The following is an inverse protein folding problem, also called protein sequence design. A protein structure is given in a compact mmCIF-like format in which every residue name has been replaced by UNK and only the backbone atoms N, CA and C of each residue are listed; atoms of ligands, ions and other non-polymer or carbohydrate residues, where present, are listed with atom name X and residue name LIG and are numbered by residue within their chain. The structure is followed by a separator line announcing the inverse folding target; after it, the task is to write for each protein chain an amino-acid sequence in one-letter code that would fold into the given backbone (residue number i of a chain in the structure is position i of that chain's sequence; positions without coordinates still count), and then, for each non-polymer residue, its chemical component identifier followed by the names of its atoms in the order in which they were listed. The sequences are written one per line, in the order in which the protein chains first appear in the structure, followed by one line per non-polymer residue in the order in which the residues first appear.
data_IF_575468883042
#
_entry.id   IF_575468883042
#
_cell.length_a   1.000
_cell.length_b   1.000
_cell.length_c   1.000
_cell.angle_alpha   90.00
_cell.angle_beta   90.00
_cell.angle_gamma   90.00
#
_symmetry.space_group_name_H-M   'P 1'
#
loop_
_entity.id
_entity.type
_entity.pdbx_description
1 polymer ?
#
# COMPACT_ATOMS: atom_id res chain seq x y z
N UNK A 1 -58.97 -31.50 29.44
CA UNK A 1 -58.23 -30.49 30.05
C UNK A 1 -56.73 -30.50 29.34
N UNK A 2 -56.79 -29.69 28.13
CA UNK A 2 -55.72 -29.19 27.29
C UNK A 2 -54.65 -28.18 27.61
N UNK A 3 -53.72 -28.50 27.88
CA UNK A 3 -52.42 -27.42 28.24
C UNK A 3 -52.00 -27.58 26.78
N UNK A 4 -51.97 -26.24 26.62
CA UNK A 4 -51.17 -25.61 25.88
C UNK A 4 -50.00 -24.91 25.86
N UNK A 5 -48.43 -25.26 25.68
CA UNK A 5 -47.44 -25.26 25.76
C UNK A 5 -47.11 -23.73 25.01
N UNK A 6 -46.82 -22.94 25.26
CA UNK A 6 -46.29 -22.01 24.70
C UNK A 6 -45.04 -21.93 24.16
N UNK A 7 -44.04 -21.86 23.19
CA UNK A 7 -42.81 -21.85 23.53
C UNK A 7 -41.92 -20.10 22.78
N UNK A 8 -41.48 -19.79 23.98
CA UNK A 8 -40.54 -18.71 23.72
C UNK A 8 -39.65 -18.88 22.51
N UNK A 9 -40.19 -18.43 21.25
CA UNK A 9 -38.89 -17.86 19.82
C UNK A 9 -38.60 -16.63 20.09
N UNK A 10 -38.72 -15.86 21.03
CA UNK A 10 -38.17 -14.67 20.72
C UNK A 10 -35.97 -14.63 21.14
N UNK A 11 -35.63 -15.49 21.84
CA UNK A 11 -34.15 -15.36 21.93
C UNK A 11 -33.05 -15.68 21.31
N UNK A 12 -33.60 -16.47 20.53
CA UNK A 12 -32.78 -17.25 19.34
C UNK A 12 -32.39 -16.48 18.02
N UNK A 13 -33.80 -15.44 17.63
CA UNK A 13 -33.40 -14.16 16.64
C UNK A 13 -32.28 -12.55 17.12
N UNK A 14 -32.32 -13.11 18.12
CA UNK A 14 -31.16 -11.91 18.53
C UNK A 14 -30.02 -11.81 18.57
N UNK A 15 -29.53 -13.17 18.98
CA UNK A 15 -28.11 -13.51 18.99
C UNK A 15 -27.49 -13.73 17.57
N UNK A 16 -28.24 -14.46 16.32
CA UNK A 16 -28.07 -14.35 15.35
C UNK A 16 -27.83 -12.91 14.45
N UNK A 17 -27.94 -12.20 14.75
CA UNK A 17 -28.48 -10.40 14.51
C UNK A 17 -27.25 -9.39 14.72
N UNK A 18 -26.49 -10.22 16.29
CA UNK A 18 -25.56 -9.55 16.52
C UNK A 18 -24.33 -9.98 16.18
N UNK A 19 -23.99 -11.28 16.26
CA UNK A 19 -22.86 -12.09 15.06
C UNK A 19 -22.67 -11.76 13.93
N UNK A 20 -23.32 -10.90 12.65
CA UNK A 20 -23.25 -11.09 11.37
C UNK A 20 -23.14 -9.31 11.72
N UNK A 21 -23.10 -8.41 12.78
CA UNK A 21 -22.13 -7.19 12.68
C UNK A 21 -20.87 -7.11 13.06
N UNK A 22 -20.12 -8.31 14.15
CA UNK A 22 -19.28 -8.37 13.86
C UNK A 22 -17.97 -9.00 13.45
N UNK A 23 -18.91 -9.64 12.01
CA UNK A 23 -17.85 -9.98 11.24
C UNK A 23 -17.52 -8.54 9.82
N UNK A 24 -18.66 -8.20 9.62
CA UNK A 24 -18.80 -7.12 8.68
C UNK A 24 -17.33 -5.85 8.86
N UNK A 25 -17.14 -5.95 10.27
CA UNK A 25 -16.01 -4.46 11.10
C UNK A 25 -14.58 -4.94 10.75
N UNK A 26 -14.32 -6.25 10.71
CA UNK A 26 -13.30 -7.10 10.63
C UNK A 26 -12.46 -6.78 9.33
N UNK A 27 -12.99 -6.12 7.85
CA UNK A 27 -12.81 -6.02 6.84
C UNK A 27 -12.38 -5.25 6.28
N UNK A 28 -12.65 -3.66 7.19
CA UNK A 28 -12.28 -2.02 6.61
C UNK A 28 -10.90 -2.52 6.95
N UNK A 29 -10.20 -3.52 7.48
CA UNK A 29 -8.83 -2.82 8.11
C UNK A 29 -7.17 -3.02 7.05
N UNK A 30 -7.86 -3.67 6.01
CA UNK A 30 -6.40 -3.24 4.79
C UNK A 30 -6.04 -1.94 4.21
N UNK A 31 -6.61 -1.08 5.24
CA UNK A 31 -6.05 0.40 5.20
C UNK A 31 -4.60 -0.13 4.35
N UNK A 32 -3.52 0.84 3.78
CA UNK A 32 -2.52 0.54 3.43
C UNK A 32 -1.63 1.09 4.32
N UNK A 33 -1.17 0.30 5.49
CA UNK A 33 -0.89 0.58 6.65
C UNK A 33 1.03 1.52 6.57
N UNK A 34 1.40 1.14 5.19
CA UNK A 34 2.74 1.82 4.66
C UNK A 34 2.90 3.20 4.55
N UNK A 35 1.62 3.22 3.64
CA UNK A 35 0.86 4.70 3.35
C UNK A 35 0.56 5.52 4.49
N UNK A 36 0.28 5.06 5.04
CA UNK A 36 -0.88 5.82 6.21
C UNK A 36 0.28 6.52 7.56
N UNK A 37 1.26 5.59 7.69
CA UNK A 37 2.57 5.65 8.08
C UNK A 37 3.56 6.67 7.70
N UNK A 38 3.80 6.57 6.25
CA UNK A 38 4.44 7.66 5.59
C UNK A 38 4.00 9.22 5.76
N UNK A 39 2.62 9.11 5.57
CA UNK A 39 1.77 10.43 6.12
C UNK A 39 2.34 11.00 7.20
N UNK A 40 1.81 9.76 8.17
CA UNK A 40 2.33 10.76 9.63
C UNK A 40 3.79 10.79 10.02
N UNK A 41 4.68 10.11 9.24
CA UNK A 41 5.86 10.69 9.31
C UNK A 41 6.71 12.36 8.71
N UNK A 42 5.56 12.73 7.95
CA UNK A 42 5.70 13.89 7.16
C UNK A 42 5.83 15.19 8.71
N UNK A 43 4.94 14.20 9.70
CA UNK A 43 4.89 15.60 11.15
C UNK A 43 5.18 15.24 12.15
N UNK A 44 5.94 13.92 12.59
CA UNK A 44 6.12 13.03 13.33
C UNK A 44 8.57 13.25 13.35
N UNK A 45 8.50 13.57 12.05
CA UNK A 45 9.52 13.58 11.98
C UNK A 45 10.37 15.22 11.96
N UNK A 46 9.48 16.09 12.08
CA UNK A 46 9.45 17.40 12.34
C UNK A 46 10.39 17.58 13.87
N UNK A 47 11.49 18.38 13.81
CA UNK A 47 11.66 18.76 14.95
C UNK A 47 13.30 17.69 15.03
N UNK A 48 13.59 16.63 14.42
CA UNK A 48 14.57 15.37 14.11
C UNK A 48 15.87 15.75 14.14
N UNK A 49 16.66 15.74 14.82
CA UNK A 49 18.01 16.20 14.63
C UNK A 49 19.03 15.64 13.11
N UNK A 50 19.57 16.59 12.69
CA UNK A 50 20.62 15.83 11.06
C UNK A 50 21.03 14.49 11.35
N UNK A 51 22.09 14.81 12.20
CA UNK A 51 22.63 13.40 13.09
C UNK A 51 22.00 12.01 12.75
N UNK A 52 20.78 12.11 14.00
CA UNK A 52 19.84 11.35 13.69
C UNK A 52 19.34 10.78 12.39
N UNK A 53 18.52 11.86 11.79
CA UNK A 53 17.92 11.98 10.60
C UNK A 53 19.58 10.70 9.49
N UNK A 54 20.53 11.26 9.47
CA UNK A 54 21.66 10.51 8.78
C UNK A 54 21.77 8.82 9.33
N UNK A 55 21.86 8.87 10.73
CA UNK A 55 21.49 7.52 11.12
C UNK A 55 20.96 6.41 11.19
N UNK A 56 19.57 7.18 10.48
CA UNK A 56 18.53 6.17 10.25
C UNK A 56 17.85 5.82 8.64
N UNK A 57 17.65 7.39 8.10
CA UNK A 57 17.37 7.09 6.58
C UNK A 57 18.96 7.32 5.74
N UNK A 58 20.26 7.12 6.42
CA UNK A 58 21.47 6.91 5.52
C UNK A 58 21.52 8.51 4.80
N UNK A 59 22.81 8.05 3.77
CA UNK A 59 23.15 9.01 3.37
C UNK A 59 22.19 9.89 2.05
N UNK A 60 21.92 10.88 1.85
CA UNK A 60 20.80 11.12 1.05
C UNK A 60 21.67 10.97 -0.42
N UNK A 61 20.87 10.89 -1.18
CA UNK A 61 21.53 10.69 -2.60
C UNK A 61 21.43 12.13 -3.45
N UNK A 62 20.61 12.97 -3.32
CA UNK A 62 20.77 14.65 -3.56
C UNK A 62 20.88 16.02 -2.16
N UNK A 63 21.96 16.40 -2.69
CA UNK A 63 21.85 17.76 -0.95
C UNK A 63 21.74 19.22 -2.22
N UNK A 64 21.21 20.19 -1.37
CA UNK A 64 21.91 21.53 -1.62
C UNK A 64 21.41 22.19 -0.51
N UNK A 65 22.14 23.30 -0.53
CA UNK A 65 21.80 24.61 0.57
C UNK A 65 22.02 25.60 0.30
N UNK A 66 20.38 26.24 0.68
CA UNK A 66 19.92 27.46 0.35
C UNK A 66 19.74 28.25 1.09
N UNK A 67 20.98 29.44 1.13
CA UNK A 67 20.54 30.31 2.18
C UNK A 67 21.19 30.10 3.31
N UNK A 68 20.37 29.59 4.78
CA UNK A 68 20.40 29.25 5.69
C UNK A 68 19.79 27.75 6.11
N UNK A 69 18.88 27.31 5.08
CA UNK A 69 18.69 25.43 4.37
C UNK A 69 19.13 24.66 4.22
N UNK A 70 19.16 23.18 4.52
CA UNK A 70 19.84 22.64 3.50
C UNK A 70 18.64 21.34 3.63
N UNK A 71 18.71 20.56 1.85
CA UNK A 71 17.91 20.22 1.42
C UNK A 71 18.47 18.26 1.29
N UNK A 72 18.17 17.60 1.99
CA UNK A 72 18.16 16.47 2.13
C UNK A 72 17.18 15.47 1.01
N UNK A 73 17.56 14.70 -0.30
CA UNK A 73 16.75 14.23 -0.71
C UNK A 73 17.12 12.84 -0.66
N UNK A 74 15.82 11.76 -0.26
CA UNK A 74 16.30 10.53 -0.35
C UNK A 74 15.17 9.59 -1.65
N UNK A 75 15.75 8.92 -2.72
CA UNK A 75 15.00 7.73 -3.17
C UNK A 75 15.06 6.59 -3.11
N UNK A 76 13.26 6.05 -2.96
CA UNK A 76 12.94 4.75 -3.21
C UNK A 76 12.67 4.01 -4.37
N UNK A 77 12.88 2.83 -5.51
CA UNK A 77 12.20 2.51 -6.01
C UNK A 77 12.42 1.33 -6.15
N UNK A 78 11.06 0.28 -6.75
CA UNK A 78 10.83 -1.19 -7.05
C UNK A 78 9.93 -1.02 -7.76
N UNK A 79 10.98 -2.05 -8.84
CA UNK A 79 9.95 -2.84 -9.91
C UNK A 79 9.47 -3.90 -9.64
N UNK A 80 8.36 -4.21 -9.91
CA UNK A 80 7.60 -5.33 -9.87
C UNK A 80 6.97 -5.77 -11.21
N UNK A 81 7.25 -6.99 -11.19
CA UNK A 81 6.89 -7.74 -12.82
C UNK A 81 5.46 -8.63 -12.27
N UNK A 82 5.00 -8.78 -12.90
CA UNK A 82 3.54 -9.74 -13.05
C UNK A 82 3.52 -10.37 -14.56
N UNK A 83 3.52 -11.60 -14.33
CA UNK A 83 2.96 -11.74 -15.45
C UNK A 83 1.18 -11.93 -15.94
N UNK A 84 1.49 -11.33 -17.01
CA UNK A 84 0.21 -10.58 -17.98
C UNK A 84 -1.10 -12.00 -18.18
N UNK A 85 -1.85 -12.10 -17.54
CA UNK A 85 -2.72 -13.66 -18.22
C UNK A 85 -2.96 -12.48 -19.84
N UNK A 86 -3.29 -13.68 -20.73
CA UNK A 86 -3.17 -13.82 -21.80
C UNK A 86 -4.27 -13.11 -22.10
N UNK A 87 -4.11 -12.28 -23.04
CA UNK A 87 -5.51 -11.66 -23.09
C UNK A 87 -6.89 -12.05 -23.64
N UNK A 88 -8.33 -12.23 -22.84
CA UNK A 88 -8.78 -13.11 -23.01
C UNK A 88 -9.81 -12.69 -24.20
N UNK A 89 -9.22 -12.61 -25.15
CA UNK A 89 -9.79 -12.48 -26.61
C UNK A 89 -9.69 -13.21 -27.66
N UNK A 90 -8.79 -14.35 -27.25
CA UNK A 90 -8.52 -15.67 -27.96
C UNK A 90 -9.70 -16.87 -27.48
N UNK A 91 -10.57 -17.12 -26.94
CA UNK A 91 -11.52 -17.65 -27.00
C UNK A 91 -12.88 -17.25 -28.21
N UNK A 92 -12.70 -17.54 -29.37
CA UNK A 92 -13.69 -17.57 -30.16
C UNK A 92 -14.80 -18.28 -29.27
N UNK A 93 -15.63 -17.80 -29.11
CA UNK A 93 -17.00 -18.24 -28.59
C UNK A 93 -18.08 -18.15 -29.52
N UNK A 94 -17.69 -18.37 -30.52
CA UNK A 94 -18.36 -19.23 -31.80
C UNK A 94 -18.03 -20.47 -32.11
N UNK A 95 -17.99 -21.29 -30.77
CA UNK A 95 -17.48 -23.09 -31.60
C UNK A 95 -18.94 -23.48 -31.65
N UNK A 96 -19.25 -23.45 -33.41
CA UNK A 96 -20.41 -24.07 -33.73
C UNK A 96 -19.75 -25.43 -33.63
N UNK A 97 -20.28 -26.80 -32.93
CA UNK A 97 -19.63 -28.11 -33.77
C UNK A 97 -20.10 -28.29 -34.80
N UNK A 98 -19.47 -28.16 -35.68
CA UNK A 98 -19.05 -28.30 -37.55
C UNK A 98 -17.67 -29.71 -37.22
N UNK A 99 -18.47 -30.52 -38.16
CA UNK A 99 -17.54 -31.34 -38.48
C UNK A 99 -16.35 -30.86 -39.17
N UNK A 100 -15.63 -30.45 -38.88
CA UNK A 100 -14.11 -30.17 -39.80
C UNK A 100 -13.32 -31.08 -40.12
N UNK A 101 -13.13 -32.11 -40.99
CA UNK A 101 -11.72 -33.02 -40.66
C UNK A 101 -10.51 -31.76 -41.62
N UNK A 102 -9.79 -31.34 -40.42
CA UNK A 102 -8.57 -30.75 -40.10
C UNK A 102 -7.61 -31.21 -39.67
N UNK A 103 -6.92 -31.91 -40.59
CA UNK A 103 -5.34 -31.74 -40.22
C UNK A 103 -4.54 -31.57 -38.83
N UNK A 104 -3.89 -32.43 -38.04
CA UNK A 104 -3.31 -31.52 -37.15
C UNK A 104 -2.16 -31.04 -37.46
N UNK A 105 -2.59 -29.68 -37.20
CA UNK A 105 -1.36 -28.80 -37.99
C UNK A 105 -0.70 -28.59 -35.96
N UNK A 106 0.55 -28.82 -36.66
CA UNK A 106 1.78 -28.50 -35.54
C UNK A 106 1.77 -26.91 -35.42
N UNK A 107 0.60 -26.77 -34.23
CA UNK A 107 1.00 -25.17 -34.16
C UNK A 107 1.36 -25.25 -32.79
N UNK A 108 3.10 -25.09 -32.68
CA UNK A 108 3.58 -24.86 -31.46
C UNK A 108 3.77 -22.87 -31.20
N UNK A 109 2.36 -23.07 -30.86
CA UNK A 109 1.87 -21.54 -30.61
C UNK A 109 2.12 -21.44 -28.64
N UNK A 110 3.39 -20.89 -28.21
CA UNK A 110 3.70 -20.62 -26.96
C UNK A 110 2.82 -19.53 -26.49
N UNK A 111 2.18 -19.83 -25.52
CA UNK A 111 0.90 -18.48 -25.06
C UNK A 111 2.49 -17.65 -24.91
N UNK A 112 2.40 -16.95 -25.36
CA UNK A 112 3.10 -15.41 -25.03
C UNK A 112 2.92 -15.17 -24.12
N UNK A 113 3.13 -15.33 -22.83
CA UNK A 113 2.80 -14.88 -21.72
C UNK A 113 3.34 -13.56 -21.70
N UNK A 114 2.57 -12.42 -21.82
CA UNK A 114 3.28 -11.02 -21.43
C UNK A 114 3.56 -10.80 -19.77
N UNK A 115 4.91 -9.94 -19.61
CA UNK A 115 5.05 -9.04 -18.33
C UNK A 115 4.38 -8.32 -18.30
N UNK A 116 3.82 -7.88 -17.32
CA UNK A 116 3.02 -6.39 -16.79
C UNK A 116 4.29 -5.74 -15.97
N UNK A 117 5.36 -4.64 -16.17
CA UNK A 117 6.47 -4.45 -15.53
C UNK A 117 6.08 -2.85 -14.77
N UNK A 118 5.82 -3.08 -13.45
CA UNK A 118 4.86 -1.73 -12.45
C UNK A 118 6.45 -0.88 -11.75
N UNK A 119 6.58 -0.16 -12.33
CA UNK A 119 7.54 0.96 -11.20
C UNK A 119 6.88 1.99 -10.11
N UNK A 120 7.46 1.84 -8.88
CA UNK A 120 7.01 2.74 -8.04
C UNK A 120 8.01 3.09 -7.27
N UNK A 121 7.67 4.27 -7.60
CA UNK A 121 8.88 5.37 -7.19
C UNK A 121 8.50 6.21 -5.57
N UNK A 122 9.19 6.64 -4.89
CA UNK A 122 9.03 7.68 -4.05
C UNK A 122 10.23 8.44 -3.67
N UNK A 123 9.83 9.55 -3.90
CA UNK A 123 11.48 10.63 -3.85
C UNK A 123 10.98 11.55 -2.26
N UNK A 124 11.62 11.24 -1.25
CA UNK A 124 11.30 12.35 0.01
C UNK A 124 12.49 13.37 0.41
N UNK A 125 11.79 14.61 0.63
CA UNK A 125 12.80 15.48 0.30
C UNK A 125 12.83 16.10 1.83
N UNK A 126 14.07 15.95 2.91
CA UNK A 126 13.86 17.07 3.89
C UNK A 126 14.39 18.36 4.22
N UNK A 127 13.82 19.39 4.42
CA UNK A 127 13.96 20.94 4.48
C UNK A 127 14.56 20.63 5.85
N UNK A 128 16.15 21.16 6.32
CA UNK A 128 17.04 21.38 7.43
C UNK A 128 16.70 22.30 8.09
N UNK A 129 16.54 23.46 9.15
CA UNK A 129 17.27 24.71 9.58
C UNK A 129 17.74 24.53 10.86
N UNK A 130 18.96 25.34 10.85
CA UNK A 130 20.39 25.15 11.62
C UNK A 130 20.08 23.32 12.44
N UNK A 131 20.39 22.56 11.33
CA UNK A 131 20.69 20.93 12.00
C UNK A 131 19.30 20.41 12.08
N UNK A 132 18.02 21.02 11.97
CA UNK A 132 17.02 20.20 12.46
C UNK A 132 16.37 19.63 11.20
N UNK A 133 15.55 19.10 11.34
CA UNK A 133 14.17 18.94 10.56
C UNK A 133 12.87 19.86 10.54
N UNK A 134 12.71 21.12 9.52
CA UNK A 134 11.29 21.87 9.69
C UNK A 134 10.11 21.22 8.96
N UNK A 135 10.54 20.38 7.87
CA UNK A 135 9.40 19.72 6.66
C UNK A 135 10.21 18.54 6.17
N UNK A 136 8.84 17.28 5.87
CA UNK A 136 9.32 16.52 5.37
C UNK A 136 8.32 16.82 3.68
N UNK A 137 8.87 16.36 2.61
CA UNK A 137 8.04 16.60 1.66
C UNK A 137 8.17 14.96 0.61
N UNK A 138 6.96 14.96 -0.04
CA UNK A 138 7.26 13.06 -0.91
C UNK A 138 6.93 14.08 -2.46
N UNK A 139 7.45 13.64 -3.05
CA UNK A 139 7.43 13.66 -4.74
C UNK A 139 7.50 12.35 -5.40
N UNK A 140 7.50 12.03 -6.66
CA UNK A 140 7.91 10.78 -7.32
C UNK A 140 6.59 10.58 -8.76
N UNK A 141 7.30 9.80 -9.49
CA UNK A 141 5.95 9.63 -10.55
C UNK A 141 5.02 9.00 -10.51
N UNK A 142 5.08 7.68 -9.41
CA UNK A 142 3.81 7.01 -9.35
C UNK A 142 3.08 7.77 -8.34
N UNK A 143 1.41 7.40 -8.52
CA UNK A 143 0.24 7.83 -7.80
C UNK A 143 0.12 7.03 -6.84
N UNK A 144 -0.88 8.12 -5.75
CA UNK A 144 -1.60 7.79 -4.70
C UNK A 144 -0.44 6.60 -3.58
N UNK A 145 -1.55 5.91 -3.21
CA UNK A 145 -0.71 5.05 -1.98
C UNK A 145 0.12 3.77 -2.84
N UNK A 146 0.46 3.72 -3.56
CA UNK A 146 1.37 3.26 -4.27
C UNK A 146 2.66 4.07 -3.88
N UNK A 147 2.46 5.21 -4.24
CA UNK A 147 3.97 6.33 -3.81
C UNK A 147 4.26 6.17 -2.56
N UNK A 148 3.41 6.05 -1.66
CA UNK A 148 3.17 6.46 -0.21
C UNK A 148 3.79 5.28 0.35
N UNK A 149 3.68 3.88 0.08
CA UNK A 149 4.14 2.78 0.35
C UNK A 149 5.61 3.06 0.33
N UNK A 150 6.49 3.41 -1.14
CA UNK A 150 7.33 3.34 -1.18
C UNK A 150 8.45 4.49 -0.61
N UNK A 151 7.43 6.03 -0.13
CA UNK A 151 8.06 6.81 1.01
C UNK A 151 8.19 6.54 2.24
N UNK A 152 7.50 5.11 2.85
CA UNK A 152 7.71 4.99 3.97
C UNK A 152 9.05 4.02 3.60
N UNK A 153 9.21 3.14 2.81
CA UNK A 153 10.33 2.29 2.50
C UNK A 153 11.96 3.39 3.15
N UNK A 154 11.60 4.81 3.18
CA UNK A 154 12.59 5.94 3.02
C UNK A 154 12.66 6.28 5.05
N UNK A 155 11.56 6.03 5.16
CA UNK A 155 11.62 6.46 6.87
C UNK A 155 10.70 5.94 7.59
N UNK A 156 10.79 4.45 7.57
CA UNK A 156 10.38 3.50 8.33
C UNK A 156 11.15 3.31 10.01
N UNK A 157 13.14 3.35 9.37
CA UNK A 157 13.60 3.51 10.28
C UNK A 157 13.48 4.25 11.02
N UNK A 158 13.83 5.23 10.64
CA UNK A 158 13.43 6.69 11.50
C UNK A 158 12.14 6.79 12.40
N UNK A 159 11.24 6.74 11.58
CA UNK A 159 9.89 6.26 12.35
C UNK A 159 10.00 5.51 13.50
N UNK A 160 10.90 4.51 13.60
CA UNK A 160 11.23 3.91 15.03
C UNK A 160 11.65 4.48 15.89
N UNK A 161 12.40 5.40 15.65
CA UNK A 161 13.01 5.81 16.84
C UNK A 161 12.26 7.41 17.58
N UNK A 162 11.21 7.79 16.83
CA UNK A 162 9.73 8.36 17.11
C UNK A 162 9.40 8.00 18.27
N UNK A 163 8.99 8.77 19.98
CA UNK A 163 8.41 8.07 21.02
C UNK A 163 6.80 7.99 20.40
N UNK A 164 6.54 6.65 20.55
CA UNK A 164 4.92 6.46 20.41
C UNK A 164 4.39 7.20 20.69
N UNK A 165 4.46 8.12 21.86
CA UNK A 165 3.43 8.82 22.48
C UNK A 165 3.00 10.29 21.68
N UNK A 166 3.99 10.66 20.97
CA UNK A 166 3.78 11.80 19.50
C UNK A 166 3.15 11.41 18.79
N UNK A 167 2.29 10.18 18.23
CA UNK A 167 2.12 9.53 17.21
C UNK A 167 0.50 9.49 17.51
N UNK A 168 -0.05 9.59 18.95
CA UNK A 168 -1.40 9.58 19.13
C UNK A 168 -2.48 10.43 18.90
N UNK A 169 -2.89 10.65 18.15
CA UNK A 169 -4.03 12.03 17.58
C UNK A 169 -4.81 12.20 19.10
N UNK A 170 -5.06 13.52 19.40
CA UNK A 170 -5.40 13.91 20.68
C UNK A 170 -7.28 13.39 20.13
N UNK A 171 -8.04 12.80 21.09
CA UNK A 171 -9.57 12.79 20.86
C UNK A 171 -10.25 13.88 20.67
#
# INVERSE_FOLDING_TARGET
MAVRRVVKSGRARRLLSVASLGIAGALAGCANQAADEALLAQTALVGMSKETLLSCAGVPQRQATVGNQEFFTYRSSRIVSYPSPPPLGYYDTWGWPGYGWGWPGYGYGWPAYGYEVNSYDCEATFSLKNGVVERVVYGGTSGGSARLGQCYAIVQNCMALVPQQTIRPSP
#
